data_IF_468296369099
#
_entry.id   IF_468296369099
#
_cell.length_a   1.000
_cell.length_b   1.000
_cell.length_c   1.000
_cell.angle_alpha   90.00
_cell.angle_beta   90.00
_cell.angle_gamma   90.00
#
_symmetry.space_group_name_H-M   'P 1'
#
loop_
_entity.id
_entity.type
_entity.pdbx_description
1 polymer ?
#
# COMPACT_ATOMS: atom_id res chain seq x y z
N UNK A 1 -8.37 5.90 54.01
CA UNK A 1 -9.61 5.72 53.21
C UNK A 1 -8.48 6.13 52.03
N UNK A 2 -6.66 6.16 52.50
CA UNK A 2 -5.98 6.51 50.84
C UNK A 2 -5.80 5.15 50.47
N UNK A 3 -6.25 3.86 50.13
CA UNK A 3 -5.98 2.50 49.52
C UNK A 3 -7.03 2.52 48.21
N UNK A 4 -8.22 2.92 48.51
CA UNK A 4 -9.01 3.05 47.71
C UNK A 4 -9.12 3.49 46.16
N UNK A 5 -8.49 5.06 46.35
CA UNK A 5 -8.31 6.17 45.67
C UNK A 5 -6.84 5.31 44.64
N UNK A 6 -6.08 4.79 45.21
CA UNK A 6 -4.68 4.64 44.27
C UNK A 6 -4.82 3.08 43.26
N UNK A 7 -6.18 2.43 44.07
CA UNK A 7 -6.53 1.21 42.91
C UNK A 7 -7.33 1.44 42.01
N UNK A 8 -8.48 2.41 42.01
CA UNK A 8 -9.08 3.27 40.73
C UNK A 8 -7.91 3.49 39.74
N UNK A 9 -7.28 4.46 40.36
CA UNK A 9 -6.45 4.78 39.39
C UNK A 9 -4.99 4.06 38.55
N UNK A 10 -4.80 2.76 39.21
CA UNK A 10 -4.05 1.88 38.65
C UNK A 10 -5.30 1.15 37.28
N UNK A 11 -6.63 0.99 38.01
CA UNK A 11 -7.61 0.25 36.82
C UNK A 11 -7.47 0.82 35.85
N UNK A 12 -8.11 2.18 36.05
CA UNK A 12 -7.58 3.43 34.76
C UNK A 12 -6.38 3.23 33.94
N UNK A 13 -5.56 3.34 34.46
CA UNK A 13 -4.52 3.65 33.87
C UNK A 13 -4.11 1.88 33.02
N UNK A 14 -4.32 0.58 33.70
CA UNK A 14 -4.16 -0.24 32.89
C UNK A 14 -5.00 -0.58 32.04
N UNK A 15 -6.48 -0.08 31.71
CA UNK A 15 -7.68 0.42 31.10
C UNK A 15 -6.99 0.81 29.54
N UNK A 16 -6.46 2.27 29.88
CA UNK A 16 -6.15 2.74 28.91
C UNK A 16 -4.92 2.73 27.80
N UNK A 17 -3.95 1.32 28.79
CA UNK A 17 -2.87 1.26 27.84
C UNK A 17 -3.33 -0.15 27.17
N UNK A 18 -4.29 -0.74 27.70
CA UNK A 18 -5.06 -1.81 27.01
C UNK A 18 -6.00 -1.15 25.97
N UNK A 19 -6.46 -0.10 25.51
CA UNK A 19 -6.94 0.37 24.18
C UNK A 19 -6.33 1.19 23.61
N UNK A 20 -5.00 1.88 23.63
CA UNK A 20 -4.03 2.35 23.05
C UNK A 20 -3.89 0.97 22.37
N UNK A 21 -3.23 -0.22 22.80
CA UNK A 21 -2.55 -1.27 22.17
C UNK A 21 -3.39 -1.95 21.40
N UNK A 22 -5.08 -1.87 21.32
CA UNK A 22 -5.96 -2.39 20.25
C UNK A 22 -5.63 -1.80 19.23
N UNK A 23 -5.72 -0.35 19.61
CA UNK A 23 -6.01 0.88 18.11
C UNK A 23 -4.35 0.95 17.88
N UNK A 24 -3.69 0.66 18.18
CA UNK A 24 -2.10 1.07 17.77
C UNK A 24 -1.40 0.03 16.93
N UNK A 25 -2.44 -1.28 16.18
CA UNK A 25 -2.03 -2.31 15.53
C UNK A 25 -1.08 -2.26 14.52
N UNK A 26 0.08 -2.49 14.20
CA UNK A 26 -0.03 -1.84 12.48
C UNK A 26 -0.10 -2.89 11.16
N UNK A 27 -0.70 -1.71 10.49
CA UNK A 27 -0.97 -2.52 9.67
C UNK A 27 -0.23 -2.54 8.61
N UNK A 28 0.30 -3.56 7.69
CA UNK A 28 1.42 -3.46 6.93
C UNK A 28 1.04 -2.99 5.80
N UNK A 29 1.94 -2.26 5.54
CA UNK A 29 1.65 -0.95 4.59
C UNK A 29 1.76 -1.37 2.61
N UNK A 30 2.03 -2.97 3.02
CA UNK A 30 2.37 -4.08 1.49
C UNK A 30 1.69 -4.92 1.60
N UNK A 31 0.41 -5.61 0.84
CA UNK A 31 -0.33 -7.05 0.89
C UNK A 31 1.12 -7.50 0.30
N UNK A 32 0.52 -8.87 0.53
CA UNK A 32 1.40 -9.96 -0.03
C UNK A 32 1.87 -10.07 -1.23
N UNK A 33 3.17 -10.56 -2.05
CA UNK A 33 3.30 -10.36 -3.47
C UNK A 33 2.26 -11.50 -3.77
N UNK A 34 1.88 -11.39 -5.01
CA UNK A 34 0.71 -12.04 -5.48
C UNK A 34 1.36 -13.51 -6.34
N UNK A 35 1.11 -14.78 -5.89
CA UNK A 35 1.60 -15.89 -6.23
C UNK A 35 1.35 -16.32 -7.91
N UNK A 36 1.65 -15.00 -8.73
CA UNK A 36 1.16 -15.63 -9.84
C UNK A 36 2.03 -14.90 -10.60
N UNK A 37 2.13 -14.75 -12.09
CA UNK A 37 3.00 -14.19 -12.79
C UNK A 37 2.24 -12.66 -12.95
N UNK A 38 3.00 -11.41 -12.43
CA UNK A 38 2.31 -10.17 -12.01
C UNK A 38 3.43 -9.39 -12.86
N UNK A 39 3.36 -8.77 -13.69
CA UNK A 39 3.38 -7.65 -14.32
C UNK A 39 2.65 -6.67 -13.82
N UNK A 40 3.48 -5.32 -13.10
CA UNK A 40 2.83 -4.03 -12.25
C UNK A 40 1.47 -3.79 -12.28
N UNK A 41 0.95 -4.03 -11.63
CA UNK A 41 -0.26 -3.02 -11.20
C UNK A 41 -1.08 -4.16 -10.76
N UNK A 42 -2.78 -3.39 -10.66
CA UNK A 42 -3.12 -4.48 -9.80
C UNK A 42 -4.60 -5.40 -10.77
N UNK A 43 -4.65 -4.78 -11.69
CA UNK A 43 -5.47 -5.71 -13.04
C UNK A 43 -5.08 -5.81 -13.96
N UNK A 44 -4.41 -7.06 -14.59
CA UNK A 44 -3.40 -6.87 -15.83
C UNK A 44 -4.34 -7.38 -17.38
N UNK A 45 -5.76 -7.42 -16.86
CA UNK A 45 -6.59 -7.34 -18.25
C UNK A 45 -7.92 -6.40 -18.16
N UNK A 46 -7.84 -5.23 -17.12
CA UNK A 46 -8.90 -4.49 -16.99
C UNK A 46 -8.26 -3.51 -18.32
N UNK A 47 -9.50 -2.91 -19.25
CA UNK A 47 -9.26 -1.88 -19.87
C UNK A 47 -10.25 -0.19 -19.34
N UNK A 48 -10.19 -1.20 -18.06
CA UNK A 48 -11.36 0.21 -17.54
C UNK A 48 -10.33 1.37 -16.74
N UNK A 49 -10.24 2.59 -17.00
CA UNK A 49 -9.77 4.11 -16.60
C UNK A 49 -10.13 4.43 -15.14
N UNK A 50 -9.71 3.09 -14.42
CA UNK A 50 -9.51 3.67 -13.00
C UNK A 50 -9.06 5.40 -12.64
N UNK A 51 -10.11 6.11 -11.94
CA UNK A 51 -9.71 7.42 -11.39
C UNK A 51 -8.14 7.41 -10.40
N UNK A 52 -7.21 7.82 -11.42
CA UNK A 52 -5.81 7.55 -10.90
C UNK A 52 -4.42 7.19 -11.90
N UNK A 53 -3.51 6.74 -11.28
CA UNK A 53 -2.23 6.72 -12.53
C UNK A 53 -2.68 5.13 -13.40
N UNK A 54 -2.75 4.89 -14.60
CA UNK A 54 -2.60 3.82 -14.73
C UNK A 54 -1.83 3.53 -15.36
N UNK A 55 -1.19 2.33 -14.57
CA UNK A 55 0.40 1.50 -14.82
C UNK A 55 0.25 0.61 -16.14
N UNK A 56 1.36 0.75 -16.73
CA UNK A 56 1.56 -0.33 -18.31
C UNK A 56 2.43 -0.90 -17.87
N UNK A 57 2.45 -2.46 -17.18
CA UNK A 57 3.91 -3.72 -17.14
C UNK A 57 4.84 -3.56 -18.68
N UNK A 58 3.74 -3.21 -19.95
CA UNK A 58 4.62 -3.44 -20.78
C UNK A 58 4.74 -2.25 -21.80
N UNK A 59 5.61 -1.84 -22.21
CA UNK A 59 5.86 -0.42 -22.95
C UNK A 59 5.11 0.01 -23.95
N UNK A 60 5.11 -1.04 -25.29
CA UNK A 60 3.86 -1.51 -25.96
C UNK A 60 2.72 -0.98 -26.12
N UNK A 61 2.14 -1.62 -25.11
CA UNK A 61 0.78 -1.13 -24.76
C UNK A 61 0.26 0.40 -24.10
N UNK A 62 1.43 0.84 -22.85
CA UNK A 62 1.22 2.08 -22.89
C UNK A 62 1.57 3.24 -24.11
N UNK A 63 2.46 2.62 -24.87
CA UNK A 63 2.79 3.12 -26.07
C UNK A 63 1.13 3.21 -27.19
N UNK A 64 0.74 2.33 -27.15
CA UNK A 64 -0.71 2.06 -27.84
C UNK A 64 -1.78 3.11 -27.11
N UNK A 65 -1.93 3.04 -25.86
CA UNK A 65 -3.03 3.86 -25.04
C UNK A 65 -2.08 6.13 -24.93
N UNK A 66 -1.21 5.49 -25.29
CA UNK A 66 -0.33 7.19 -25.21
C UNK A 66 -1.62 7.43 -26.99
N UNK A 67 -0.86 6.79 -27.92
CA UNK A 67 -1.68 7.22 -29.11
C UNK A 67 -3.20 7.01 -29.35
N UNK A 68 -3.48 6.30 -28.79
CA UNK A 68 -5.48 6.39 -28.43
C UNK A 68 -5.88 7.64 -27.77
N UNK A 69 -5.04 8.36 -27.08
CA UNK A 69 -5.62 9.36 -26.06
C UNK A 69 -4.70 10.93 -26.65
N UNK A 70 -3.90 10.44 -27.46
CA UNK A 70 -3.01 11.79 -28.19
C UNK A 70 -2.53 12.88 -26.10
N UNK A 71 -2.39 11.71 -25.32
CA UNK A 71 -1.51 12.01 -23.99
C UNK A 71 0.07 11.60 -23.84
N UNK A 72 0.92 12.23 -23.43
CA UNK A 72 2.44 12.01 -23.13
C UNK A 72 2.48 10.66 -21.78
N UNK A 73 3.03 9.92 -22.33
CA UNK A 73 3.44 8.55 -20.88
C UNK A 73 5.15 9.55 -20.18
N UNK A 74 4.96 8.85 -19.06
CA UNK A 74 5.68 9.03 -17.86
C UNK A 74 6.33 7.21 -18.47
N UNK A 75 7.57 6.87 -18.62
CA UNK A 75 8.04 6.06 -18.80
C UNK A 75 9.27 5.28 -17.41
N UNK A 76 9.13 4.69 -16.93
CA UNK A 76 9.89 4.07 -15.26
C UNK A 76 10.55 3.28 -15.75
N UNK A 77 11.96 3.06 -15.56
CA UNK A 77 12.95 1.61 -15.50
C UNK A 77 13.17 1.87 -14.25
N UNK A 78 13.51 0.52 -13.74
CA UNK A 78 14.67 0.38 -12.56
C UNK A 78 14.51 -1.31 -12.64
N UNK A 79 15.17 -1.03 -11.31
CA UNK A 79 16.01 -2.73 -11.08
C UNK A 79 15.55 -3.09 -9.86
N UNK A 80 14.79 -4.20 -9.24
CA UNK A 80 14.62 -4.57 -7.97
C UNK A 80 15.97 -4.73 -6.98
N UNK A 81 17.06 -4.73 -7.89
CA UNK A 81 18.30 -4.89 -6.53
C UNK A 81 18.97 -3.43 -6.42
N UNK A 82 18.30 -2.68 -7.32
CA UNK A 82 18.80 -1.33 -7.46
C UNK A 82 18.29 -0.45 -6.14
N UNK A 83 19.53 -0.17 -5.07
CA UNK A 83 19.04 0.27 -3.82
C UNK A 83 17.94 1.07 -3.35
N UNK A 84 16.91 0.49 -3.05
CA UNK A 84 15.58 0.99 -2.60
C UNK A 84 14.09 1.35 -3.25
N UNK A 85 13.75 0.71 -4.60
CA UNK A 85 12.81 1.00 -5.18
C UNK A 85 11.90 -0.24 -5.03
N UNK A 86 11.44 -0.51 -3.79
CA UNK A 86 10.45 -1.46 -3.53
C UNK A 86 9.23 -1.57 -4.21
N UNK A 87 8.27 -2.36 -5.09
CA UNK A 87 6.94 -2.90 -5.35
C UNK A 87 7.31 -2.49 -7.03
N UNK A 88 8.23 -2.51 -7.89
CA UNK A 88 8.26 -2.19 -9.03
C UNK A 88 8.99 -3.81 -9.10
N UNK A 89 8.16 -4.65 -9.88
CA UNK A 89 8.32 -5.98 -10.52
C UNK A 89 7.02 -6.04 -11.02
#
# INVERSE_FOLDING_TARGET
MRWKIRGTCLAGCALAIALVAVCARPVPAQLPPPSGPSYGGSVPSSRELVSGIAWYGVLKDGLAEAKRTGKPILFITAAAQCRGVPGMW
#
